data_IF_632982362879
#
_entry.id   IF_632982362879
#
_cell.length_a   1.000
_cell.length_b   1.000
_cell.length_c   1.000
_cell.angle_alpha   90.00
_cell.angle_beta   90.00
_cell.angle_gamma   90.00
#
_symmetry.space_group_name_H-M   'P 1'
#
loop_
_entity.id
_entity.type
_entity.pdbx_description
1 polymer ?
#
# COMPACT_ATOMS: atom_id res chain seq x y z
N UNK A 1 5.92 14.89 15.83
CA UNK A 1 6.58 14.20 14.74
C UNK A 1 6.89 13.68 13.75
N UNK A 2 6.12 14.62 12.44
CA UNK A 2 5.79 14.49 11.56
C UNK A 2 4.88 13.27 11.09
N UNK A 3 4.75 12.46 11.94
CA UNK A 3 4.17 10.68 11.39
C UNK A 3 2.59 11.14 11.55
N UNK A 4 1.99 10.77 10.64
CA UNK A 4 0.65 10.39 11.18
C UNK A 4 -0.39 9.25 10.90
N UNK A 5 -0.66 8.83 11.37
CA UNK A 5 -1.17 7.22 11.52
C UNK A 5 -2.95 7.30 11.11
N UNK A 6 -3.05 6.64 10.04
CA UNK A 6 -4.15 6.37 9.49
C UNK A 6 -4.71 4.81 9.64
N UNK A 7 -5.01 4.68 10.93
CA UNK A 7 -5.97 3.43 11.05
C UNK A 7 -7.15 3.27 10.84
N UNK A 8 -7.93 1.90 10.62
CA UNK A 8 -9.16 1.92 10.64
C UNK A 8 -9.53 0.22 11.67
N UNK A 9 -10.21 0.31 11.81
CA UNK A 9 -10.47 -1.28 12.57
C UNK A 9 -11.12 -2.03 11.56
N UNK A 10 -11.17 -2.44 10.53
CA UNK A 10 -11.64 -2.64 9.29
C UNK A 10 -10.60 -3.12 8.40
N UNK A 11 -10.81 -4.35 7.93
CA UNK A 11 -9.52 -5.17 6.80
C UNK A 11 -9.71 -4.29 6.01
N UNK A 12 -8.73 -4.58 5.20
CA UNK A 12 -8.59 -4.25 3.55
C UNK A 12 -10.01 -4.56 2.85
N UNK A 13 -11.36 -4.89 3.17
CA UNK A 13 -11.86 -4.91 2.82
C UNK A 13 -12.52 -3.60 3.62
N UNK A 14 -12.59 -2.44 2.94
CA UNK A 14 -13.70 -1.42 2.95
C UNK A 14 -14.40 -1.84 2.04
N UNK A 15 -15.89 -2.64 2.06
CA UNK A 15 -16.65 -2.95 1.46
C UNK A 15 -17.20 -1.39 0.91
N UNK A 16 -16.94 -1.63 -0.42
CA UNK A 16 -17.12 -0.15 -1.30
C UNK A 16 -18.58 0.38 -0.87
N UNK A 17 -19.97 -0.23 -0.58
CA UNK A 17 -21.06 0.10 -0.30
C UNK A 17 -21.25 0.58 1.37
N UNK A 18 -20.55 0.31 2.23
CA UNK A 18 -20.67 0.33 3.67
C UNK A 18 -20.28 2.20 3.72
N UNK A 19 -21.28 3.44 4.50
CA UNK A 19 -20.89 4.79 4.60
C UNK A 19 -20.07 5.37 5.00
N UNK A 20 -18.83 4.44 5.16
CA UNK A 20 -17.88 4.93 6.16
C UNK A 20 -16.25 4.97 4.90
N UNK A 21 -16.80 3.83 4.09
CA UNK A 21 -15.54 3.88 3.14
C UNK A 21 -15.59 4.94 2.28
N UNK A 22 -16.27 6.07 1.84
CA UNK A 22 -15.77 7.21 1.25
C UNK A 22 -14.74 8.20 1.97
N UNK A 23 -14.53 7.67 2.80
CA UNK A 23 -13.34 8.67 3.76
C UNK A 23 -12.16 8.43 3.45
N UNK A 24 -11.97 7.16 3.67
CA UNK A 24 -10.21 6.48 3.72
C UNK A 24 -9.89 7.00 2.32
N UNK A 25 -11.02 6.00 1.22
CA UNK A 25 -11.18 6.53 -0.15
C UNK A 25 -10.85 7.60 -0.54
N UNK A 26 -11.61 8.56 -0.19
CA UNK A 26 -11.55 10.35 -0.87
C UNK A 26 -9.88 10.95 0.28
N UNK A 27 -9.25 10.10 1.33
CA UNK A 27 -8.04 10.71 1.73
C UNK A 27 -7.22 10.18 0.91
N UNK A 28 -7.20 8.88 0.98
CA UNK A 28 -5.74 8.50 -0.47
C UNK A 28 -5.52 9.23 -1.18
N UNK A 29 -7.23 9.25 -2.07
CA UNK A 29 -7.27 9.77 -3.41
C UNK A 29 -6.63 11.25 -3.06
N UNK A 30 -7.27 12.04 -2.07
CA UNK A 30 -6.55 13.61 -2.03
C UNK A 30 -4.78 13.49 -1.52
N UNK A 31 -4.59 12.63 -0.64
CA UNK A 31 -3.22 12.99 -0.73
C UNK A 31 -2.43 12.14 -1.64
N UNK A 32 -2.95 11.67 -2.84
CA UNK A 32 -2.31 10.95 -3.99
C UNK A 32 -2.21 12.31 -5.36
N UNK A 33 -3.68 13.51 -5.47
CA UNK A 33 -3.17 14.21 -6.12
C UNK A 33 -2.66 15.47 -5.71
N UNK A 34 -2.46 15.53 -4.40
CA UNK A 34 -1.68 16.98 -3.56
C UNK A 34 -1.21 16.76 -2.65
N UNK A 35 0.21 15.57 -2.89
CA UNK A 35 1.04 15.49 -1.98
C UNK A 35 1.73 16.10 -0.97
N UNK A 36 0.99 17.15 -0.07
CA UNK A 36 1.31 18.40 0.02
C UNK A 36 1.60 18.04 2.02
N UNK A 37 2.99 17.55 1.90
CA UNK A 37 3.23 18.09 3.33
C UNK A 37 4.52 19.07 3.19
N UNK A 38 3.82 20.13 3.18
CA UNK A 38 4.83 21.11 2.95
C UNK A 38 6.61 21.44 2.84
N UNK A 39 6.39 20.27 1.75
CA UNK A 39 8.20 20.73 0.65
C UNK A 39 8.79 19.62 1.52
N UNK A 40 8.43 18.87 2.09
CA UNK A 40 8.67 17.68 3.41
C UNK A 40 8.50 16.26 2.48
N UNK A 41 9.94 15.28 2.89
CA UNK A 41 9.49 13.95 1.80
C UNK A 41 8.14 13.05 2.96
N UNK A 42 7.15 12.83 2.05
CA UNK A 42 6.74 11.95 1.98
C UNK A 42 6.97 10.15 2.31
N UNK A 43 6.86 9.70 3.23
CA UNK A 43 6.85 8.18 3.40
C UNK A 43 5.23 7.80 3.63
N UNK A 44 5.13 6.58 3.10
CA UNK A 44 3.58 5.84 3.12
C UNK A 44 4.02 4.41 3.62
N UNK A 45 3.42 4.03 4.38
CA UNK A 45 3.34 3.14 5.31
C UNK A 45 2.08 1.91 4.93
N UNK A 46 1.82 0.78 4.12
CA UNK A 46 0.78 0.16 3.88
C UNK A 46 0.61 -1.33 4.64
N UNK A 47 -0.45 -1.26 5.08
CA UNK A 47 -0.53 -3.30 5.64
C UNK A 47 -1.94 -3.69 5.55
N UNK A 48 -1.77 -4.91 5.64
CA UNK A 48 -3.75 -5.45 5.65
C UNK A 48 -3.88 -5.92 7.08
N UNK A 49 -5.23 -4.70 7.44
CA UNK A 49 -5.75 -5.52 8.52
C UNK A 49 -6.02 -7.06 8.68
N UNK A 50 -7.92 -7.12 8.56
CA UNK A 50 -8.37 -8.41 8.92
C UNK A 50 -8.46 -8.76 6.99
N UNK A 51 -7.99 -10.21 6.73
CA UNK A 51 -7.90 -10.35 5.38
C UNK A 51 -9.78 -10.92 4.92
N UNK A 52 -9.98 -10.54 4.32
CA UNK A 52 -11.50 -11.12 3.23
C UNK A 52 -11.14 -11.56 1.68
N UNK A 53 -12.72 -12.17 1.39
CA UNK A 53 -12.21 -12.68 0.43
C UNK A 53 -12.82 -11.60 -0.71
N UNK A 54 -12.96 -9.93 -0.77
CA UNK A 54 -12.77 -8.76 -1.21
C UNK A 54 -11.98 -8.47 -1.25
N UNK A 55 -10.82 -8.50 -0.03
CA UNK A 55 -10.01 -7.46 -0.41
C UNK A 55 -8.80 -7.16 -1.62
N UNK A 56 -8.74 -8.65 -2.12
CA UNK A 56 -7.76 -8.49 -3.45
C UNK A 56 -9.21 -8.40 -4.44
N UNK A 57 -9.79 -7.85 -4.79
CA UNK A 57 -10.45 -7.26 -6.08
C UNK A 57 -10.96 -5.90 -5.37
N UNK A 58 -11.37 -5.44 -3.88
CA UNK A 58 -11.88 -4.17 -3.68
C UNK A 58 -10.37 -3.17 -3.54
N UNK A 59 -9.96 -3.06 -2.33
CA UNK A 59 -9.07 -2.66 -1.33
C UNK A 59 -7.46 -2.47 -2.20
N UNK A 60 -7.56 -3.88 -1.99
CA UNK A 60 -5.84 -4.13 -2.44
C UNK A 60 -5.76 -3.80 -3.81
N UNK A 61 -6.23 -3.39 -4.77
CA UNK A 61 -6.29 -2.49 -6.21
C UNK A 61 -6.13 -1.18 -6.19
N UNK A 62 -7.02 -0.97 -5.08
CA UNK A 62 -7.77 0.88 -5.00
C UNK A 62 -6.45 1.19 -4.52
N UNK A 63 -5.66 0.82 -3.35
CA UNK A 63 -4.39 1.38 -2.51
C UNK A 63 -3.12 0.38 -3.86
N UNK A 64 -2.87 -0.08 -4.35
CA UNK A 64 -1.91 -0.71 -5.60
C UNK A 64 -1.91 1.10 -6.48
N UNK A 65 -3.10 1.15 -6.72
CA UNK A 65 -3.15 2.55 -7.82
C UNK A 65 -2.84 3.52 -7.09
N UNK A 66 -2.96 4.43 -6.07
CA UNK A 66 -3.10 5.12 -5.24
C UNK A 66 -1.46 5.20 -4.97
N UNK A 67 -0.53 3.78 -4.48
CA UNK A 67 0.73 3.49 -4.58
C UNK A 67 1.52 4.24 -5.77
N UNK A 68 0.64 3.93 -6.83
CA UNK A 68 1.73 4.27 -8.14
C UNK A 68 1.58 5.71 -8.34
N UNK A 69 0.05 6.78 -7.69
CA UNK A 69 0.27 7.90 -7.75
C UNK A 69 1.09 8.78 -6.93
N UNK A 70 1.33 8.16 -5.57
CA UNK A 70 2.27 8.99 -4.83
C UNK A 70 3.77 8.58 -5.26
N UNK A 71 4.19 7.28 -5.73
CA UNK A 71 5.43 7.27 -6.44
C UNK A 71 5.57 7.98 -7.39
N UNK A 72 5.04 8.93 -8.49
CA UNK A 72 4.44 9.16 -9.35
C UNK A 72 4.48 10.53 -8.83
N UNK A 73 4.51 10.86 -7.78
CA UNK A 73 5.09 12.47 -7.07
C UNK A 73 6.37 12.48 -6.59
N UNK A 74 6.91 11.27 -6.46
CA UNK A 74 7.92 11.37 -5.80
C UNK A 74 8.09 10.62 -4.22
N UNK A 75 6.87 10.66 -3.64
CA UNK A 75 6.79 9.91 -2.25
C UNK A 75 7.47 8.52 -2.41
N UNK A 76 7.74 7.97 -1.34
CA UNK A 76 7.98 6.30 -1.10
C UNK A 76 7.13 5.75 -0.58
N UNK A 77 6.79 4.36 -0.88
CA UNK A 77 6.02 3.98 -0.49
C UNK A 77 6.03 2.19 -0.27
N UNK A 78 5.79 1.73 0.92
CA UNK A 78 6.14 0.81 1.51
C UNK A 78 5.17 -0.33 1.61
N UNK A 79 5.19 -1.49 1.36
CA UNK A 79 4.29 -2.62 1.86
C UNK A 79 5.58 -3.29 2.52
N UNK A 80 4.81 -4.18 3.63
CA UNK A 80 5.39 -5.03 4.53
C UNK A 80 5.13 -6.59 4.75
N UNK A 81 4.33 -7.21 5.49
CA UNK A 81 3.63 -8.42 6.14
C UNK A 81 4.36 -9.91 4.64
N UNK A 82 5.68 -10.01 5.26
CA UNK A 82 6.11 -11.45 4.70
C UNK A 82 5.26 -12.59 4.42
N UNK A 83 4.33 -12.89 5.25
CA UNK A 83 3.59 -14.28 5.33
C UNK A 83 2.54 -14.17 4.35
N UNK A 84 1.91 -12.95 4.07
CA UNK A 84 0.96 -12.19 3.24
C UNK A 84 1.33 -12.47 1.71
N UNK A 85 2.43 -11.97 1.58
CA UNK A 85 3.03 -12.66 0.05
C UNK A 85 4.30 -13.67 -0.78
N UNK A 86 4.23 -14.04 1.04
CA UNK A 86 5.55 -15.36 0.53
C UNK A 86 4.84 -16.14 -0.18
N UNK A 87 3.65 -16.56 -0.52
CA UNK A 87 3.37 -17.60 -1.48
C UNK A 87 3.33 -16.72 -3.07
N UNK A 88 3.29 -15.46 -3.23
CA UNK A 88 3.16 -14.99 -4.37
C UNK A 88 4.89 -14.02 -4.82
N UNK A 89 5.86 -14.58 -3.84
CA UNK A 89 6.58 -13.94 -4.23
C UNK A 89 7.45 -14.15 -5.63
N UNK A 90 6.91 -15.07 -6.21
CA UNK A 90 7.29 -15.48 -7.64
C UNK A 90 6.84 -14.32 -8.59
N UNK A 91 5.92 -13.38 -8.05
CA UNK A 91 5.57 -12.49 -9.05
C UNK A 91 5.79 -11.08 -8.46
N UNK A 92 6.17 -10.45 -7.59
CA UNK A 92 7.46 -9.47 -7.14
C UNK A 92 8.48 -10.03 -7.45
N UNK A 93 9.76 -11.14 -7.54
CA UNK A 93 10.95 -10.87 -7.53
C UNK A 93 11.17 -10.52 -9.50
N UNK A 94 10.16 -10.91 -10.35
CA UNK A 94 10.41 -10.22 -11.83
C UNK A 94 10.12 -9.00 -11.58
N UNK A 95 9.52 -7.52 -10.69
CA UNK A 95 9.40 -6.59 -10.93
C UNK A 95 10.48 -5.87 -10.17
N UNK A 96 11.83 -6.46 -9.47
CA UNK A 96 13.10 -5.54 -8.79
C UNK A 96 13.79 -4.89 -10.03
N UNK A 97 14.16 -3.76 -9.79
CA UNK A 97 14.83 -3.33 -10.60
C UNK A 97 16.43 -3.96 -11.34
N UNK A 98 16.45 -4.99 -10.21
CA UNK A 98 17.93 -5.56 -10.77
C UNK A 98 17.94 -6.87 -9.78
N UNK A 99 19.16 -7.77 -10.20
CA UNK A 99 19.34 -9.03 -9.89
C UNK A 99 19.23 -9.09 -8.23
N UNK A 100 20.15 -8.22 -7.78
CA UNK A 100 20.72 -8.03 -6.47
C UNK A 100 19.35 -7.76 -5.43
N UNK A 101 18.72 -6.55 -5.75
CA UNK A 101 16.89 -6.23 -5.05
C UNK A 101 16.30 -7.51 -4.85
N UNK A 102 16.44 -8.19 -6.28
CA UNK A 102 15.76 -9.87 -6.63
C UNK A 102 15.71 -11.03 -5.77
N UNK A 103 17.39 -10.54 -5.64
CA UNK A 103 17.95 -11.56 -3.92
C UNK A 103 17.67 -11.43 -2.70
N UNK A 104 17.41 -9.91 -2.49
CA UNK A 104 17.67 -9.68 -1.71
C UNK A 104 16.28 -9.81 -0.99
N UNK A 105 15.35 -9.68 -2.12
CA UNK A 105 13.56 -9.67 -1.55
C UNK A 105 13.67 -11.09 -1.25
N UNK A 106 14.02 -11.99 -1.81
CA UNK A 106 14.05 -13.90 -1.82
C UNK A 106 14.48 -14.18 -0.23
N UNK A 107 15.55 -13.40 0.20
CA UNK A 107 16.75 -13.60 1.28
C UNK A 107 15.57 -13.36 2.58
N UNK A 108 14.81 -12.31 2.33
CA UNK A 108 13.96 -11.84 3.57
C UNK A 108 12.61 -13.29 3.43
N UNK A 109 12.24 -13.54 2.65
CA UNK A 109 11.46 -15.28 2.45
C UNK A 109 11.61 -15.92 2.39
N UNK A 110 13.40 -16.57 2.93
CA UNK A 110 13.74 -17.32 3.81
C UNK A 110 13.12 -17.69 5.02
#
# INVERSE_FOLDING_TARGET
DGVVDLNHLYGCGVAINVPAAVVPIRTIHNIALNPNFGGEVMVVGMQCGGSDAFSGVTTNPAVGYDSDLLVRCGATVMFSEVTEVRDAIHLLTPRAINEEVGRRLLEEMA
#
